data_IF_546016275402
#
_entry.id   IF_546016275402
#
_cell.length_a   1.000
_cell.length_b   1.000
_cell.length_c   1.000
_cell.angle_alpha   90.00
_cell.angle_beta   90.00
_cell.angle_gamma   90.00
#
_symmetry.space_group_name_H-M   'P 1'
#
loop_
_entity.id
_entity.type
_entity.pdbx_description
1 polymer ?
#
# COMPACT_ATOMS: atom_id res chain seq x y z
N UNK A 1 -19.34 5.03 28.11
CA UNK A 1 -18.56 5.09 29.30
C UNK A 1 -17.23 4.85 28.43
N UNK A 2 -16.60 6.27 29.06
CA UNK A 2 -14.78 6.51 28.42
C UNK A 2 -14.16 5.59 29.57
N UNK A 3 -13.64 4.55 28.98
CA UNK A 3 -12.38 3.64 28.91
C UNK A 3 -10.88 4.80 29.55
N UNK A 4 -10.20 4.72 30.54
CA UNK A 4 -9.03 5.48 30.44
C UNK A 4 -7.83 4.63 29.85
N UNK A 5 -6.71 5.10 29.88
CA UNK A 5 -5.61 4.38 28.96
C UNK A 5 -5.20 3.26 29.47
N UNK A 6 -5.17 3.23 31.08
CA UNK A 6 -5.03 2.36 31.92
C UNK A 6 -5.97 0.87 31.73
N UNK A 7 -7.23 1.12 31.40
CA UNK A 7 -7.92 0.07 31.13
C UNK A 7 -8.03 -0.24 29.97
N UNK A 8 -7.75 0.20 28.69
CA UNK A 8 -6.86 -0.26 27.34
C UNK A 8 -6.13 -1.11 27.00
N UNK A 9 -4.92 -0.34 27.77
CA UNK A 9 -3.60 -1.32 27.66
C UNK A 9 -3.84 -2.59 28.46
N UNK A 10 -4.72 -2.67 29.53
CA UNK A 10 -4.86 -3.73 30.28
C UNK A 10 -5.30 -4.97 29.32
N UNK A 11 -7.05 -4.30 28.93
CA UNK A 11 -7.55 -4.96 27.87
C UNK A 11 -6.72 -5.98 26.66
N UNK A 12 -5.69 -4.76 26.28
CA UNK A 12 -4.92 -5.28 25.03
C UNK A 12 -3.84 -6.42 25.58
N UNK A 13 -3.11 -5.89 27.50
CA UNK A 13 -2.49 -7.56 27.49
C UNK A 13 -3.09 -8.68 27.77
N UNK A 14 -4.21 -8.07 28.23
CA UNK A 14 -5.46 -9.48 28.21
C UNK A 14 -5.31 -10.07 27.54
N UNK A 15 -5.57 -9.74 25.80
CA UNK A 15 -5.88 -9.97 24.38
C UNK A 15 -4.66 -10.52 23.95
N UNK A 16 -3.69 -9.86 24.49
CA UNK A 16 -2.28 -10.28 23.47
C UNK A 16 -1.96 -12.04 24.68
N UNK A 17 -2.40 -12.15 25.57
CA UNK A 17 -1.85 -13.02 26.81
C UNK A 17 -3.09 -14.37 26.23
N UNK A 18 -4.51 -14.06 25.90
CA UNK A 18 -5.54 -15.10 25.43
C UNK A 18 -5.42 -15.57 24.01
N UNK A 19 -4.71 -14.76 23.39
CA UNK A 19 -4.85 -15.08 21.57
C UNK A 19 -2.73 -15.37 21.19
N UNK A 20 -2.18 -14.54 22.24
CA UNK A 20 -1.30 -15.20 21.64
C UNK A 20 -0.55 -14.79 20.76
N UNK A 21 0.94 -14.14 20.61
CA UNK A 21 1.52 -13.64 19.15
C UNK A 21 1.12 -14.76 17.77
N UNK A 22 0.89 -16.13 17.59
CA UNK A 22 0.86 -16.53 17.33
C UNK A 22 -0.70 -17.22 16.67
N UNK A 23 -1.74 -16.34 16.85
CA UNK A 23 -3.26 -16.36 16.53
C UNK A 23 -3.51 -16.11 15.24
N UNK A 24 -4.68 -16.40 14.85
CA UNK A 24 -5.29 -15.87 13.73
C UNK A 24 -4.78 -14.70 12.86
N UNK A 25 -3.78 -14.81 11.35
CA UNK A 25 -3.40 -13.57 11.18
C UNK A 25 -4.56 -12.24 10.67
N UNK A 26 -5.38 -12.90 11.25
CA UNK A 26 -6.72 -11.93 10.58
C UNK A 26 -6.93 -11.05 12.22
N UNK A 27 -6.93 -11.50 12.92
CA UNK A 27 -7.30 -10.73 14.54
C UNK A 27 -5.86 -9.80 14.90
N UNK A 28 -4.58 -10.27 14.66
CA UNK A 28 -3.44 -9.98 14.94
C UNK A 28 -3.08 -8.47 13.86
N UNK A 29 -2.68 -7.55 14.59
CA UNK A 29 -1.88 -6.98 13.74
C UNK A 29 -0.29 -6.73 13.21
N UNK A 30 0.13 -8.42 14.07
CA UNK A 30 1.59 -8.66 13.89
C UNK A 30 1.90 -8.65 12.32
N UNK A 31 0.24 -9.32 11.67
CA UNK A 31 0.66 -9.69 10.22
C UNK A 31 1.61 -8.28 9.58
N UNK A 32 1.39 -7.00 10.00
CA UNK A 32 2.07 -6.43 9.12
C UNK A 32 3.18 -5.52 9.19
N UNK A 33 3.53 -5.95 10.61
CA UNK A 33 5.14 -6.40 10.40
C UNK A 33 5.81 -7.37 9.71
N UNK A 34 5.19 -8.52 9.22
CA UNK A 34 5.89 -9.21 8.45
C UNK A 34 5.96 -8.93 6.89
N UNK A 35 4.68 -8.33 6.60
CA UNK A 35 4.56 -7.44 5.46
C UNK A 35 5.81 -6.31 5.18
N UNK A 36 5.81 -5.42 6.39
CA UNK A 36 6.92 -4.53 5.98
C UNK A 36 8.71 -5.26 5.85
N UNK A 37 8.61 -6.62 7.31
CA UNK A 37 10.10 -7.19 6.98
C UNK A 37 10.38 -7.95 5.04
N UNK A 38 9.07 -8.31 5.01
CA UNK A 38 9.54 -9.15 3.97
C UNK A 38 9.88 -7.85 2.61
N UNK A 39 9.01 -6.85 2.41
CA UNK A 39 8.67 -5.99 1.19
C UNK A 39 9.44 -4.74 1.60
N UNK A 40 10.44 -3.91 2.81
CA UNK A 40 10.77 -3.07 2.59
C UNK A 40 12.00 -2.52 1.85
N UNK A 41 12.69 -3.02 1.21
CA UNK A 41 14.17 -3.22 0.42
C UNK A 41 13.26 -3.40 -1.12
N UNK A 42 12.01 -3.84 -1.15
CA UNK A 42 11.45 -3.98 -2.86
C UNK A 42 11.02 -3.12 -3.24
N UNK A 43 10.90 -1.53 -2.88
CA UNK A 43 10.48 -0.48 -3.37
C UNK A 43 11.36 0.39 -4.23
N UNK A 44 12.60 0.03 -4.09
CA UNK A 44 13.71 1.05 -4.70
C UNK A 44 13.14 0.82 -6.42
N UNK A 45 12.97 2.28 -6.97
CA UNK A 45 12.82 2.68 -8.26
C UNK A 45 13.23 2.49 -9.18
N UNK A 46 14.96 2.43 -8.68
CA UNK A 46 16.32 2.66 -9.64
C UNK A 46 16.69 0.77 -9.64
N UNK A 47 15.87 0.09 -8.85
CA UNK A 47 16.46 -1.49 -9.45
C UNK A 47 15.89 -1.71 -10.86
N UNK A 48 16.36 -2.33 -11.50
CA UNK A 48 15.47 -3.48 -12.91
C UNK A 48 14.27 -4.13 -12.23
N UNK A 49 14.84 -4.73 -11.12
CA UNK A 49 13.88 -5.80 -10.18
C UNK A 49 12.20 -5.07 -9.74
N UNK A 50 12.61 -3.59 -10.36
CA UNK A 50 11.13 -2.79 -9.62
C UNK A 50 9.62 -3.11 -9.41
N UNK A 51 9.69 -3.59 -11.00
CA UNK A 51 8.34 -3.88 -11.85
C UNK A 51 8.19 -5.64 -11.12
N UNK A 52 8.59 -6.18 -11.52
CA UNK A 52 8.78 -7.68 -10.69
C UNK A 52 8.70 -7.21 -9.28
N UNK A 53 8.86 -7.21 -8.28
CA UNK A 53 9.29 -6.68 -6.97
C UNK A 53 7.90 -6.58 -6.74
N UNK A 54 7.60 -5.11 -7.41
CA UNK A 54 6.15 -4.96 -7.14
C UNK A 54 4.99 -5.66 -7.51
N UNK A 55 4.82 -6.35 -8.81
CA UNK A 55 4.09 -7.47 -9.02
C UNK A 55 3.86 -8.21 -7.96
N UNK A 56 4.92 -8.96 -7.42
CA UNK A 56 4.90 -10.08 -6.02
C UNK A 56 4.06 -9.22 -5.02
N UNK A 57 4.21 -8.05 -4.58
CA UNK A 57 3.52 -7.69 -3.42
C UNK A 57 2.31 -8.51 -3.21
N UNK A 58 2.06 -8.43 -1.44
CA UNK A 58 0.38 -9.18 -1.18
C UNK A 58 0.77 -8.17 0.29
N UNK A 59 -0.18 -7.64 0.22
CA UNK A 59 -0.33 -6.82 1.55
C UNK A 59 -1.62 -7.22 2.20
N UNK A 60 -1.83 -8.49 1.83
CA UNK A 60 -3.52 -8.60 2.81
C UNK A 60 -4.34 -7.98 3.10
N UNK A 61 -4.96 -8.04 3.90
CA UNK A 61 -5.99 -7.19 4.36
C UNK A 61 -5.68 -5.78 4.55
N UNK A 62 -4.37 -5.40 4.74
CA UNK A 62 -3.86 -3.67 4.30
C UNK A 62 -4.27 -3.33 3.00
N UNK A 63 -4.65 -3.84 1.81
CA UNK A 63 -5.26 -3.82 0.69
C UNK A 63 -6.52 -3.54 0.81
N UNK A 64 -7.37 -3.14 2.01
CA UNK A 64 -8.81 -2.96 2.12
C UNK A 64 -10.09 -3.94 1.22
N UNK A 65 -9.71 -3.56 0.38
CA UNK A 65 -10.22 -5.00 -0.87
C UNK A 65 -9.31 -5.25 -1.95
N UNK A 66 -9.41 -5.93 -2.79
CA UNK A 66 -8.84 -6.85 -3.81
C UNK A 66 -8.84 -5.85 -5.37
N UNK A 67 -9.35 -4.77 -4.84
CA UNK A 67 -9.38 -3.64 -6.37
C UNK A 67 -7.78 -3.20 -6.39
N UNK A 68 -7.41 -2.27 -5.64
CA UNK A 68 -6.19 -1.89 -5.33
C UNK A 68 -5.38 -2.93 -5.80
N UNK A 69 -5.06 -4.05 -5.40
CA UNK A 69 -4.48 -4.96 -6.10
C UNK A 69 -4.40 -4.91 -7.54
N UNK A 70 -5.53 -5.34 -7.62
CA UNK A 70 -5.89 -5.37 -9.36
C UNK A 70 -5.51 -4.14 -10.30
N UNK A 71 -5.70 -3.04 -9.66
CA UNK A 71 -4.76 -1.92 -10.51
C UNK A 71 -3.78 -1.53 -10.72
N UNK A 72 -3.32 -1.81 -9.43
CA UNK A 72 -1.74 -1.91 -9.51
C UNK A 72 -1.44 -3.13 -10.38
N UNK A 73 -1.63 -4.07 -10.51
CA UNK A 73 -1.10 -5.40 -11.62
C UNK A 73 -1.94 -4.57 -12.96
N UNK A 74 -2.44 -3.74 -13.24
CA UNK A 74 -3.03 -3.43 -14.47
C UNK A 74 -2.17 -2.08 -14.99
N UNK A 75 -1.37 -1.43 -13.70
CA UNK A 75 -1.03 -0.60 -14.35
C UNK A 75 1.28 -0.99 -14.66
N UNK A 76 1.58 -2.24 -13.80
CA UNK A 76 2.31 -2.81 -14.00
C UNK A 76 2.26 -3.39 -15.16
N UNK A 77 1.16 -4.08 -15.86
CA UNK A 77 1.18 -4.93 -17.10
C UNK A 77 1.32 -3.98 -18.66
N UNK A 78 0.54 -2.62 -18.34
CA UNK A 78 0.02 -1.65 -19.32
C UNK A 78 1.29 -0.54 -19.66
N UNK A 79 1.38 0.19 -18.32
CA UNK A 79 2.57 1.49 -18.20
C UNK A 79 3.24 0.82 -17.30
N UNK A 80 4.36 -0.07 -17.18
CA UNK A 80 5.04 -0.07 -16.20
C UNK A 80 6.11 1.29 -15.98
N UNK A 81 6.89 1.89 -17.00
CA UNK A 81 7.84 3.42 -16.52
C UNK A 81 7.28 4.21 -15.68
N UNK A 82 6.23 4.89 -16.27
CA UNK A 82 5.43 5.73 -15.73
C UNK A 82 4.72 5.41 -14.66
N UNK A 83 4.17 4.09 -14.74
CA UNK A 83 3.59 3.79 -13.01
C UNK A 83 4.99 4.21 -12.12
N UNK A 84 6.13 3.43 -12.12
CA UNK A 84 7.71 3.56 -12.04
C UNK A 84 8.19 5.10 -11.82
N UNK A 85 7.55 5.49 -12.45
CA UNK A 85 8.01 7.35 -12.18
C UNK A 85 6.99 7.93 -11.23
N UNK A 86 5.49 7.42 -10.90
CA UNK A 86 4.61 8.06 -9.71
C UNK A 86 5.49 7.76 -8.79
N UNK A 87 6.08 6.20 -8.86
CA UNK A 87 6.44 5.63 -7.63
C UNK A 87 7.96 6.56 -6.85
N UNK A 88 9.00 6.95 -7.90
CA UNK A 88 9.87 7.68 -7.74
C UNK A 88 9.46 8.99 -7.03
N UNK A 89 8.53 9.54 -7.36
CA UNK A 89 7.79 10.94 -7.24
C UNK A 89 7.30 11.07 -5.76
N UNK A 90 6.47 9.67 -5.62
CA UNK A 90 6.09 9.65 -4.00
C UNK A 90 6.88 9.23 -2.82
N UNK A 91 8.20 9.02 -3.37
CA UNK A 91 9.09 8.59 -2.31
C UNK A 91 10.56 10.01 -2.52
N UNK A 92 10.04 10.67 -3.54
CA UNK A 92 11.03 12.27 -3.23
C UNK A 92 10.66 13.17 -2.02
N UNK A 93 11.55 12.55 -0.84
CA UNK A 93 11.12 13.49 0.57
C UNK A 93 11.98 14.84 0.61
N UNK A 94 12.38 15.16 -0.80
CA UNK A 94 12.51 16.94 -1.36
C UNK A 94 11.16 17.42 -1.08
N UNK A 95 10.00 16.90 -1.89
CA UNK A 95 8.86 17.25 -1.49
C UNK A 95 8.02 16.91 -0.32
N UNK A 96 7.03 17.83 0.07
CA UNK A 96 6.10 17.89 1.12
C UNK A 96 4.91 16.56 0.97
N UNK A 97 4.88 15.97 2.10
CA UNK A 97 3.86 15.01 1.98
C UNK A 97 2.94 15.14 1.41
N UNK A 98 2.38 15.59 1.94
CA UNK A 98 1.01 16.02 0.57
C UNK A 98 0.93 16.53 -0.76
N UNK A 99 2.03 17.36 -0.53
CA UNK A 99 2.39 17.50 -2.30
C UNK A 99 2.49 16.02 -2.79
N UNK A 100 3.36 15.01 -2.30
CA UNK A 100 3.88 13.61 -3.31
C UNK A 100 2.48 12.94 -2.96
N UNK A 101 2.09 13.29 -2.30
CA UNK A 101 0.52 12.04 -2.09
C UNK A 101 -0.79 12.52 -3.08
N UNK A 102 -0.74 13.74 -3.13
CA UNK A 102 -1.54 14.33 -4.21
C UNK A 102 -1.41 14.13 -5.79
N UNK A 103 -0.16 14.13 -5.99
CA UNK A 103 0.20 14.43 -7.12
C UNK A 103 0.16 12.57 -7.42
N UNK A 104 0.89 11.52 -6.61
CA UNK A 104 0.08 10.32 -6.85
C UNK A 104 -0.86 10.00 -7.35
N UNK A 105 -2.21 9.96 -6.54
CA UNK A 105 -3.12 10.05 -6.73
C UNK A 105 -3.45 10.58 -8.13
N UNK A 106 -3.37 12.15 -8.36
CA UNK A 106 -3.38 12.77 -9.76
C UNK A 106 -2.72 11.70 -10.78
N UNK A 107 -1.84 11.43 -10.61
CA UNK A 107 -1.07 10.93 -11.69
C UNK A 107 -1.34 9.56 -12.42
N UNK A 108 -2.08 8.54 -11.31
CA UNK A 108 -2.67 7.04 -10.97
C UNK A 108 -3.55 7.65 -11.79
N UNK A 109 -4.63 8.35 -11.82
CA UNK A 109 -6.29 8.53 -12.04
C UNK A 109 -6.43 9.03 -13.31
N UNK A 110 -4.51 9.77 -14.34
CA UNK A 110 -4.87 10.51 -15.27
C UNK A 110 -4.16 9.32 -16.02
N UNK A 111 -2.97 8.81 -15.44
CA UNK A 111 -2.68 7.06 -16.36
C UNK A 111 -3.97 5.96 -16.76
N UNK A 112 -4.77 6.32 -15.34
CA UNK A 112 -5.96 5.41 -15.47
C UNK A 112 -6.63 5.83 -16.99
N UNK A 113 -7.05 7.05 -16.85
CA UNK A 113 -8.15 7.66 -17.45
C UNK A 113 -7.45 7.82 -19.05
N UNK A 114 -6.33 8.05 -19.44
CA UNK A 114 -5.97 8.13 -20.68
C UNK A 114 -5.17 7.08 -21.48
N UNK A 115 -4.47 6.10 -20.28
CA UNK A 115 -3.95 4.59 -21.39
C UNK A 115 -4.29 3.41 -20.84
N UNK A 116 -4.84 3.08 -19.60
CA UNK A 116 -5.26 1.91 -19.15
C UNK A 116 -6.91 1.58 -19.38
N UNK A 117 -7.44 2.57 -19.11
CA UNK A 117 -9.42 2.33 -19.35
C UNK A 117 -9.71 2.10 -20.63
N UNK A 118 -8.94 2.42 -21.94
CA UNK A 118 -9.35 1.78 -22.89
C UNK A 118 -9.27 0.01 -23.27
N UNK A 119 -8.55 -0.72 -22.33
CA UNK A 119 -8.27 -2.25 -22.45
C UNK A 119 -9.59 -2.80 -21.25
N UNK A 120 -10.19 -2.14 -20.84
CA UNK A 120 -11.88 -2.31 -20.19
C UNK A 120 -13.03 -1.30 -21.28
N UNK A 121 -13.47 -1.21 -22.10
CA UNK A 121 -13.96 -0.70 -22.93
C UNK A 121 -15.42 -0.86 -22.31
N UNK A 122 -16.05 -2.28 -21.91
CA UNK A 122 -17.10 -2.36 -21.37
C UNK A 122 -17.47 -2.45 -19.89
N UNK A 123 -16.15 -1.67 -19.02
CA UNK A 123 -16.39 -1.71 -17.41
C UNK A 123 -16.07 -0.47 -17.06
N UNK A 124 -17.28 -0.08 -16.17
CA UNK A 124 -16.49 0.67 -15.13
C UNK A 124 -15.27 0.91 -14.47
N UNK A 125 -14.21 0.85 -14.78
CA UNK A 125 -13.11 1.03 -14.27
C UNK A 125 -12.70 2.21 -13.47
N UNK A 126 -11.54 2.34 -12.10
CA UNK A 126 -10.99 3.47 -12.12
C UNK A 126 -9.37 3.04 -11.07
N UNK A 127 -8.64 3.41 -10.86
CA UNK A 127 -7.43 3.66 -10.59
C UNK A 127 -7.13 2.86 -9.25
N UNK A 128 -8.36 3.09 -8.60
CA UNK A 128 -8.67 2.64 -7.40
C UNK A 128 -7.23 3.35 -6.37
N UNK A 129 -6.40 4.62 -6.49
CA UNK A 129 -5.86 5.04 -6.07
C UNK A 129 -5.81 6.18 -4.83
N UNK A 130 -5.65 5.62 -3.59
CA UNK A 130 -6.23 7.01 -2.78
C UNK A 130 -4.94 6.49 -1.34
N UNK A 131 -5.32 7.57 -0.45
CA UNK A 131 -4.20 7.45 0.68
C UNK A 131 -4.32 6.36 1.68
N UNK A 132 -5.05 5.16 1.44
CA UNK A 132 -4.96 3.65 1.80
C UNK A 132 -3.85 2.94 1.50
N UNK A 133 -3.67 3.08 0.21
CA UNK A 133 -2.58 1.77 -0.56
C UNK A 133 -1.25 2.51 -0.67
N UNK A 134 -1.27 4.44 -0.48
CA UNK A 134 -0.05 5.27 -0.50
C UNK A 134 0.31 5.00 0.95
N UNK A 135 -0.57 5.04 1.77
CA UNK A 135 0.11 5.00 3.37
C UNK A 135 0.78 3.37 3.71
N UNK A 136 0.21 2.28 2.63
CA UNK A 136 0.79 0.75 2.87
C UNK A 136 2.24 1.14 2.11
N UNK A 137 2.34 2.01 0.67
CA UNK A 137 3.35 1.86 0.07
C UNK A 137 4.45 2.66 0.86
N UNK A 138 4.02 4.11 1.56
CA UNK A 138 4.99 4.85 2.37
C UNK A 138 5.37 3.99 4.00
N UNK A 139 4.72 3.42 4.36
CA UNK A 139 4.87 2.35 5.74
C UNK A 139 5.82 1.33 5.34
N UNK A 140 5.76 0.65 4.24
CA UNK A 140 6.86 -0.72 3.90
C UNK A 140 7.97 0.35 3.18
N UNK A 141 8.35 1.57 3.17
CA UNK A 141 9.26 1.99 2.51
C UNK A 141 9.99 2.68 3.31
N UNK A 142 9.36 3.33 4.26
CA UNK A 142 9.99 4.11 5.33
C UNK A 142 9.31 3.01 6.84
N UNK A 143 9.80 2.30 7.06
CA UNK A 143 9.18 1.98 8.54
C UNK A 143 9.49 2.09 9.42
N UNK A 144 10.58 3.26 9.90
CA UNK A 144 11.17 3.68 11.24
C UNK A 144 10.33 4.80 10.86
N UNK A 145 9.14 5.95 10.10
CA UNK A 145 8.99 6.90 9.86
C UNK A 145 7.53 6.81 10.25
#
# INVERSE_FOLDING_TARGET
MNMTINELINDFVVHLKQYGLNGDNRQQELYKWDIVSKYHDKLDTDSSDFVKNLSEMNFLNLWYSGNHRTAMQNFLKYEPEEYRTLHRALYDETQSLQMRVTSFIDGCDRLWDTKIKQYFPDKETSSCCDERIISCFLAVKYPEK
#
